data_IF_497780409178
#
_entry.id   IF_497780409178
#
_cell.length_a   1.000
_cell.length_b   1.000
_cell.length_c   1.000
_cell.angle_alpha   90.00
_cell.angle_beta   90.00
_cell.angle_gamma   90.00
#
_symmetry.space_group_name_H-M   'P 1'
#
loop_
_entity.id
_entity.type
_entity.pdbx_description
1 polymer ?
#
# COMPACT_ATOMS: atom_id res chain seq x y z
N UNK A 1 12.32 -17.29 9.73
CA UNK A 1 10.96 -16.19 9.03
C UNK A 1 11.15 -15.34 8.63
N UNK A 2 10.36 -15.32 7.30
CA UNK A 2 10.55 -14.43 6.18
C UNK A 2 9.61 -13.14 6.43
N UNK A 3 10.22 -11.92 6.81
CA UNK A 3 9.38 -10.75 6.64
C UNK A 3 9.34 -10.34 5.67
N UNK A 4 8.43 -9.92 4.79
CA UNK A 4 7.97 -9.53 3.49
C UNK A 4 7.37 -7.99 3.88
N UNK A 5 8.08 -7.33 3.38
CA UNK A 5 7.42 -5.59 2.76
C UNK A 5 7.09 -5.38 1.91
N UNK A 6 5.73 -5.27 1.67
CA UNK A 6 5.31 -4.22 -0.04
C UNK A 6 4.66 -3.19 -0.02
N UNK A 7 5.31 -2.23 -0.71
CA UNK A 7 5.70 -0.57 -0.40
C UNK A 7 4.41 -0.39 -1.75
N UNK A 8 3.41 0.29 -1.76
CA UNK A 8 2.62 0.14 -2.68
C UNK A 8 2.80 2.04 -2.63
N UNK A 9 2.89 2.92 -4.26
CA UNK A 9 2.95 4.22 -4.48
C UNK A 9 1.80 4.26 -5.43
N UNK A 10 0.69 5.15 -5.17
CA UNK A 10 -0.72 5.45 -5.82
C UNK A 10 -0.23 6.82 -6.32
N UNK A 11 -1.09 7.23 -7.14
CA UNK A 11 -1.52 8.72 -7.75
C UNK A 11 -1.60 9.67 -6.58
N UNK A 12 -1.53 11.31 -6.41
CA UNK A 12 -1.93 12.19 -5.54
C UNK A 12 -3.27 12.35 -5.52
N UNK A 13 -4.02 12.40 -6.95
CA UNK A 13 -5.45 12.53 -6.60
C UNK A 13 -5.98 11.32 -6.64
N UNK A 14 -5.58 10.30 -5.73
CA UNK A 14 -6.58 9.56 -4.95
C UNK A 14 -7.07 10.09 -3.62
N UNK A 15 -8.33 10.00 -3.55
CA UNK A 15 -8.00 10.60 -1.68
C UNK A 15 -8.02 9.07 -0.50
N UNK A 16 -7.67 9.66 0.16
CA UNK A 16 -7.37 8.53 1.76
C UNK A 16 -8.39 7.51 1.75
N UNK A 17 -9.69 7.98 1.89
CA UNK A 17 -10.92 6.29 1.64
C UNK A 17 -10.62 5.52 0.15
N UNK A 18 -9.96 6.00 -0.35
CA UNK A 18 -9.46 5.16 -1.47
C UNK A 18 -8.18 4.38 -1.26
N UNK A 19 -7.32 5.24 -0.67
CA UNK A 19 -6.53 4.30 0.07
C UNK A 19 -6.57 3.43 0.94
N UNK A 20 -7.19 3.66 1.88
CA UNK A 20 -7.59 2.55 3.02
C UNK A 20 -8.46 1.21 1.99
N UNK A 21 -9.41 1.48 0.94
CA UNK A 21 -9.80 0.66 0.50
C UNK A 21 -9.04 -0.24 -0.30
N UNK A 22 -7.98 0.21 -0.90
CA UNK A 22 -7.10 -0.64 -1.43
C UNK A 22 -6.20 -1.22 -0.62
N UNK A 23 -5.72 -0.80 0.24
CA UNK A 23 -5.04 -1.40 1.37
C UNK A 23 -5.76 -2.86 1.48
N UNK A 24 -7.56 -2.78 2.40
CA UNK A 24 -8.10 -3.85 2.53
C UNK A 24 -8.30 -4.79 1.76
N UNK A 25 -8.37 -4.34 0.35
CA UNK A 25 -8.10 -5.62 -0.64
C UNK A 25 -7.08 -6.03 -0.56
N UNK A 26 -5.54 -5.18 -0.83
CA UNK A 26 -4.63 -6.05 -0.51
C UNK A 26 -3.92 -7.13 0.51
N UNK A 27 -4.87 -6.31 1.64
CA UNK A 27 -4.78 -7.50 3.07
C UNK A 27 -5.24 -8.86 2.64
N UNK A 28 -6.82 -8.39 2.37
CA UNK A 28 -7.52 -9.67 2.22
C UNK A 28 -7.17 -10.70 1.04
N UNK A 29 -6.45 -10.39 0.14
CA UNK A 29 -5.60 -11.64 -1.02
C UNK A 29 -4.53 -11.68 0.08
N UNK A 30 -3.44 -11.04 0.87
CA UNK A 30 -2.33 -11.49 1.63
C UNK A 30 -3.29 -12.96 2.57
N UNK A 31 -4.26 -12.26 3.11
CA UNK A 31 -5.08 -13.25 3.87
C UNK A 31 -5.90 -14.59 4.06
N UNK A 32 -6.26 -14.43 2.53
CA UNK A 32 -6.75 -15.69 1.15
C UNK A 32 -6.02 -16.57 0.87
N UNK A 33 -4.75 -16.17 1.37
CA UNK A 33 -3.39 -16.76 0.73
C UNK A 33 -2.62 -17.37 1.58
N UNK A 34 -3.17 -17.42 2.87
CA UNK A 34 -2.42 -17.88 4.30
C UNK A 34 -1.33 -16.67 4.94
N UNK A 35 -1.21 -15.81 4.10
CA UNK A 35 -0.40 -14.74 4.48
C UNK A 35 -1.08 -13.99 6.09
N UNK A 36 -0.17 -13.38 7.09
CA UNK A 36 -0.40 -12.60 8.06
C UNK A 36 0.10 -11.11 7.93
N UNK A 37 -0.54 -9.84 7.63
CA UNK A 37 -0.24 -8.54 7.82
C UNK A 37 -0.17 -8.22 9.21
N UNK A 38 1.28 -8.12 9.70
CA UNK A 38 1.65 -7.71 11.11
C UNK A 38 1.44 -6.33 11.30
N UNK A 39 1.19 -5.38 10.60
CA UNK A 39 1.84 -3.99 10.52
C UNK A 39 1.21 -3.59 9.21
N UNK A 40 0.83 -2.61 9.16
CA UNK A 40 0.07 -1.37 7.99
C UNK A 40 1.17 0.51 8.34
N UNK A 41 1.54 0.73 7.19
CA UNK A 41 2.32 2.08 8.04
C UNK A 41 1.64 2.85 6.26
N UNK A 42 1.13 4.25 6.50
CA UNK A 42 0.51 5.14 5.54
C UNK A 42 1.37 6.45 5.88
N UNK A 43 2.05 6.58 4.55
CA UNK A 43 3.07 7.67 3.94
C UNK A 43 2.23 9.12 3.82
N UNK A 44 1.59 9.60 3.66
CA UNK A 44 0.77 10.17 2.94
C UNK A 44 1.22 10.22 1.46
N UNK A 45 0.91 12.09 1.16
CA UNK A 45 1.58 12.70 0.31
C UNK A 45 3.11 12.63 0.03
N UNK A 46 4.12 12.37 -0.58
CA UNK A 46 5.64 12.18 -0.33
C UNK A 46 5.93 13.05 -1.66
N UNK A 47 7.29 13.85 -1.64
CA UNK A 47 7.48 14.48 -2.85
C UNK A 47 8.80 13.21 -3.48
N UNK A 48 8.69 12.98 -4.46
CA UNK A 48 10.01 12.01 -5.15
C UNK A 48 10.86 12.89 -5.17
N UNK A 49 12.02 12.31 -5.67
CA UNK A 49 13.08 12.83 -6.38
C UNK A 49 13.21 13.08 -7.67
N UNK A 50 12.20 11.87 -8.63
CA UNK A 50 12.47 12.19 -9.77
C UNK A 50 10.77 11.84 -9.97
N UNK A 51 10.20 11.98 -11.23
CA UNK A 51 8.64 11.77 -12.19
C UNK A 51 8.62 10.11 -12.35
N UNK A 52 7.33 9.58 -11.72
CA UNK A 52 6.84 8.13 -11.94
C UNK A 52 6.24 7.90 -12.82
N UNK A 53 6.26 7.28 -14.24
CA UNK A 53 5.31 7.19 -15.48
C UNK A 53 4.80 8.15 -15.38
N UNK A 54 5.31 9.35 -16.37
CA UNK A 54 4.82 10.57 -16.98
C UNK A 54 3.39 10.08 -18.18
#
# INVERSE_FOLDING_TARGET
MALYEHVILVRQDVTAQQVEAINEQYKGVIEANGGKVTKTEYWGVKTLAFRIKK
#
